data_IF_301526872284
#
_entry.id   IF_301526872284
#
_cell.length_a   1.000
_cell.length_b   1.000
_cell.length_c   1.000
_cell.angle_alpha   90.00
_cell.angle_beta   90.00
_cell.angle_gamma   90.00
#
_symmetry.space_group_name_H-M   'P 1'
#
loop_
_entity.id
_entity.type
_entity.pdbx_description
1 polymer ?
#
# COMPACT_ATOMS: atom_id res chain seq x y z
N UNK A 1 10.26 -1.98 15.97
CA UNK A 1 8.62 -2.45 15.46
C UNK A 1 7.72 -1.59 15.83
N UNK A 2 7.96 -1.36 17.15
CA UNK A 2 6.28 -0.19 17.46
C UNK A 2 6.66 1.31 16.84
N UNK A 3 7.45 1.49 16.48
CA UNK A 3 7.95 2.96 15.75
C UNK A 3 7.56 2.65 14.56
N UNK A 4 7.83 1.79 13.45
CA UNK A 4 6.88 1.48 11.88
C UNK A 4 4.54 1.48 12.00
N UNK A 5 4.86 0.75 13.74
CA UNK A 5 3.20 0.48 13.73
C UNK A 5 2.72 1.54 14.44
N UNK A 6 3.34 2.93 14.68
CA UNK A 6 2.71 3.75 15.25
C UNK A 6 2.88 5.02 13.85
N UNK A 7 3.85 4.58 12.60
CA UNK A 7 4.07 5.75 12.15
C UNK A 7 2.54 4.99 10.90
N UNK A 8 2.54 3.57 10.38
CA UNK A 8 1.80 3.41 9.76
C UNK A 8 0.16 3.71 10.39
N UNK A 9 -0.22 3.00 12.21
CA UNK A 9 -1.22 4.38 12.63
C UNK A 9 -1.34 5.37 11.83
N UNK A 10 -0.60 6.70 12.04
CA UNK A 10 -0.93 7.95 11.80
C UNK A 10 -1.11 7.86 10.71
N UNK A 11 -0.27 7.15 9.62
CA UNK A 11 -1.04 7.38 7.87
C UNK A 11 -2.49 6.81 7.57
N UNK A 12 -2.94 6.17 8.68
CA UNK A 12 -4.58 5.92 8.52
C UNK A 12 -5.17 7.16 8.82
N UNK A 13 -4.95 7.11 10.27
CA UNK A 13 -5.36 8.68 10.76
C UNK A 13 -5.35 10.04 9.70
N UNK A 14 -3.97 10.65 9.08
CA UNK A 14 -3.76 11.35 8.53
C UNK A 14 -4.37 11.19 7.13
N UNK A 15 -4.15 9.68 6.32
CA UNK A 15 -4.88 9.80 5.57
C UNK A 15 -6.49 9.61 5.25
N UNK A 16 -7.09 9.61 6.88
CA UNK A 16 -8.77 9.49 6.26
C UNK A 16 -9.15 11.21 6.44
N UNK A 17 -8.31 11.70 7.33
CA UNK A 17 -8.36 13.93 7.44
C UNK A 17 -8.19 14.06 6.42
N UNK A 18 -7.41 13.53 5.19
CA UNK A 18 -7.06 14.14 3.57
C UNK A 18 -7.83 14.21 2.79
N UNK A 19 -8.40 13.08 3.13
CA UNK A 19 -9.59 12.26 2.40
C UNK A 19 -10.90 12.87 2.40
N UNK A 20 -11.67 13.23 3.63
CA UNK A 20 -12.45 14.04 4.27
C UNK A 20 -12.72 15.38 3.84
N UNK A 21 -11.40 16.33 3.22
CA UNK A 21 -11.35 17.76 2.54
C UNK A 21 -10.87 17.82 1.27
N UNK A 22 -10.29 17.01 1.14
CA UNK A 22 -10.13 16.83 -0.24
C UNK A 22 -10.16 15.85 -1.39
N UNK A 23 -10.66 15.46 -2.54
CA UNK A 23 -11.33 14.43 -2.96
C UNK A 23 -10.06 13.30 -3.05
N UNK A 24 -10.12 12.11 -3.06
CA UNK A 24 -8.87 10.85 -3.22
C UNK A 24 -7.86 11.16 -4.03
N UNK A 25 -8.49 11.29 -5.57
CA UNK A 25 -7.25 11.53 -6.31
C UNK A 25 -6.44 12.45 -6.27
N UNK A 26 -6.64 13.65 -5.64
CA UNK A 26 -5.92 14.77 -5.63
C UNK A 26 -5.31 14.70 -4.75
N UNK A 27 -5.80 14.25 -3.42
CA UNK A 27 -5.12 14.09 -2.40
C UNK A 27 -4.13 13.21 -2.89
N UNK A 28 -4.17 11.76 -3.44
CA UNK A 28 -3.15 10.76 -3.67
C UNK A 28 -2.06 11.87 -4.55
N UNK A 29 -2.41 12.27 -5.67
CA UNK A 29 -1.58 13.42 -6.64
C UNK A 29 -0.66 14.16 -5.86
N UNK A 30 -0.81 15.17 -5.16
CA UNK A 30 -0.84 16.28 -4.16
C UNK A 30 0.64 15.16 -2.97
N UNK A 31 0.28 14.18 -2.59
CA UNK A 31 1.29 13.12 -1.66
C UNK A 31 2.40 12.95 -2.90
N UNK A 32 2.06 12.20 -3.71
CA UNK A 32 3.40 11.69 -5.18
C UNK A 32 3.51 12.75 -5.63
N UNK A 33 3.15 13.56 -5.91
CA UNK A 33 4.68 15.04 -6.18
C UNK A 33 5.39 15.68 -5.26
N UNK A 34 4.73 15.56 -3.83
CA UNK A 34 5.64 15.76 -2.71
C UNK A 34 6.93 14.83 -2.45
N UNK A 35 6.42 13.60 -2.55
CA UNK A 35 7.41 12.37 -2.37
C UNK A 35 7.83 12.75 -3.58
N UNK A 36 7.77 12.75 -4.74
CA UNK A 36 8.74 12.75 -5.89
C UNK A 36 9.24 13.92 -6.22
N UNK A 37 8.95 15.27 -5.52
CA UNK A 37 10.00 16.38 -5.44
C UNK A 37 10.98 16.17 -4.32
N UNK A 38 11.01 15.47 -3.07
CA UNK A 38 11.88 15.27 -2.09
C UNK A 38 12.58 14.05 -2.68
N UNK A 39 12.19 13.15 -3.49
CA UNK A 39 13.26 11.95 -3.88
C UNK A 39 13.86 12.02 -5.38
N UNK A 40 13.59 13.17 -6.07
CA UNK A 40 14.09 13.57 -7.33
C UNK A 40 16.14 13.43 -7.45
N UNK A 41 16.12 13.64 -6.11
CA UNK A 41 17.46 14.00 -6.20
C UNK A 41 18.13 12.75 -5.54
N UNK A 42 17.60 11.82 -5.20
CA UNK A 42 17.98 10.21 -5.27
C UNK A 42 17.61 9.25 -6.50
N UNK A 43 17.12 9.77 -7.49
CA UNK A 43 16.61 8.94 -8.74
C UNK A 43 17.61 8.01 -8.82
N UNK A 44 18.02 7.14 -9.08
CA UNK A 44 19.06 6.40 -10.03
C UNK A 44 18.34 5.17 -10.89
N UNK A 45 18.82 5.96 -11.94
CA UNK A 45 18.47 5.23 -13.25
C UNK A 45 19.06 3.88 -13.11
N UNK A 46 17.96 3.09 -13.48
CA UNK A 46 18.31 1.13 -13.75
C UNK A 46 18.36 0.60 -15.33
N UNK A 47 19.87 1.00 -15.64
CA UNK A 47 19.70 0.64 -16.84
C UNK A 47 18.91 -1.13 -17.48
N UNK A 48 17.98 -0.72 -18.68
CA UNK A 48 17.14 -2.32 -19.10
C UNK A 48 16.49 -2.07 -18.65
N UNK A 49 15.86 -1.75 -17.04
CA UNK A 49 14.82 -2.42 -16.55
C UNK A 49 13.53 -0.74 -16.02
N UNK A 50 13.91 0.10 -16.87
CA UNK A 50 13.08 1.31 -16.92
C UNK A 50 11.84 1.07 -16.76
N UNK A 51 11.32 -0.05 -17.99
CA UNK A 51 9.87 0.13 -18.57
C UNK A 51 8.96 -0.49 -17.00
N UNK A 52 9.98 -1.88 -16.28
CA UNK A 52 9.25 -2.86 -15.07
C UNK A 52 9.09 -1.72 -14.58
N UNK A 53 10.06 -0.61 -14.28
CA UNK A 53 10.31 0.06 -12.50
C UNK A 53 8.99 0.90 -13.03
N UNK A 54 8.68 1.50 -13.89
CA UNK A 54 7.85 2.25 -14.61
C UNK A 54 6.01 1.48 -14.45
N UNK A 55 6.27 0.55 -14.78
CA UNK A 55 4.53 -0.13 -14.94
C UNK A 55 4.67 -0.29 -13.07
N UNK A 56 5.51 -0.94 -13.01
CA UNK A 56 5.52 -1.64 -11.08
C UNK A 56 4.55 -0.07 -10.07
N UNK A 57 5.41 1.03 -10.64
CA UNK A 57 5.58 2.36 -10.19
C UNK A 57 3.90 2.56 -10.31
N UNK A 58 3.41 2.74 -11.91
CA UNK A 58 1.93 3.11 -11.64
C UNK A 58 1.05 2.36 -11.14
N UNK A 59 1.59 1.00 -11.41
CA UNK A 59 0.44 -0.31 -10.67
C UNK A 59 0.48 0.49 -9.27
N UNK A 60 1.47 0.51 -8.32
CA UNK A 60 1.29 0.39 -7.14
C UNK A 60 1.38 1.86 -6.64
N UNK A 61 2.12 2.85 -7.38
CA UNK A 61 2.02 4.09 -6.99
C UNK A 61 0.28 4.61 -7.04
N UNK A 62 0.04 4.70 -8.33
CA UNK A 62 -0.93 5.37 -9.00
C UNK A 62 -2.36 4.40 -8.61
N UNK A 63 -2.42 3.26 -9.29
CA UNK A 63 -3.73 2.60 -9.51
C UNK A 63 -4.33 2.09 -7.73
N UNK A 64 -3.09 0.83 -6.98
CA UNK A 64 -3.18 0.71 -5.84
C UNK A 64 -3.94 1.81 -5.04
N UNK A 65 -3.13 3.30 -4.26
CA UNK A 65 -3.39 4.08 -3.74
C UNK A 65 -4.34 5.17 -4.21
N UNK A 66 -5.03 4.93 -5.25
CA UNK A 66 -5.89 5.44 -5.96
C UNK A 66 -7.23 4.85 -5.33
N UNK A 67 -7.10 3.33 -5.76
CA UNK A 67 -8.55 2.43 -4.65
C UNK A 67 -8.31 3.00 -3.50
N UNK A 68 -7.35 2.07 -2.59
CA UNK A 68 -7.15 2.71 -1.35
C UNK A 68 -7.66 3.82 -0.52
N UNK A 69 -7.47 4.90 -1.22
CA UNK A 69 -8.05 6.06 -0.71
C UNK A 69 -9.59 6.73 -0.98
N UNK A 70 -9.56 6.43 -2.12
CA UNK A 70 -10.81 6.28 -2.79
C UNK A 70 -12.28 5.44 -2.21
N UNK A 71 -11.40 3.74 -1.28
CA UNK A 71 -12.16 3.37 -0.87
C UNK A 71 -12.48 3.64 0.87
N UNK A 72 -11.19 4.33 1.28
CA UNK A 72 -11.19 4.42 2.80
C UNK A 72 -12.27 6.10 3.15
N UNK A 73 -12.54 7.08 1.96
CA UNK A 73 -13.20 8.37 1.42
C UNK A 73 -14.64 7.30 2.07
N UNK A 74 -14.94 6.29 1.21
CA UNK A 74 -16.29 5.87 1.49
C UNK A 74 -16.20 5.10 2.82
N UNK A 75 -15.49 4.87 3.73
CA UNK A 75 -15.44 4.34 4.61
C UNK A 75 -15.85 5.08 6.16
N UNK A 76 -16.90 4.55 6.85
CA UNK A 76 -17.09 5.19 7.78
C UNK A 76 -16.20 5.25 9.15
N UNK A 77 -15.26 4.10 9.09
CA UNK A 77 -15.08 3.63 10.59
C UNK A 77 -13.19 3.36 9.28
N UNK A 78 -12.46 4.44 9.87
CA UNK A 78 -11.06 4.30 9.69
C UNK A 78 -10.17 2.93 10.10
N UNK A 79 -10.69 2.24 10.99
CA UNK A 79 -9.84 1.18 11.98
C UNK A 79 -11.02 -0.30 10.62
N UNK A 80 -12.08 -0.33 10.21
CA UNK A 80 -12.27 -0.54 9.62
C UNK A 80 -11.74 -1.40 8.34
N UNK A 81 -11.37 -0.04 7.40
CA UNK A 81 -10.37 -0.27 6.53
C UNK A 81 -9.46 -0.80 6.75
N UNK A 82 -7.99 -0.79 7.92
CA UNK A 82 -7.10 -1.18 8.52
C UNK A 82 -7.32 -2.13 9.08
N UNK A 83 -8.49 -3.11 9.34
CA UNK A 83 -8.36 -4.26 9.12
C UNK A 83 -8.37 -5.16 7.99
N UNK A 84 -9.50 -4.32 6.87
CA UNK A 84 -9.47 -4.93 5.34
C UNK A 84 -8.04 -4.85 5.03
N UNK A 85 -7.22 -3.86 5.45
CA UNK A 85 -5.53 -4.21 4.60
C UNK A 85 -4.80 -5.31 5.20
N UNK A 86 -5.56 -5.90 6.39
CA UNK A 86 -4.69 -7.37 6.84
C UNK A 86 -5.11 -8.43 6.09
N UNK A 87 -6.50 -8.17 5.50
CA UNK A 87 -6.13 -9.20 4.31
C UNK A 87 -5.34 -9.51 2.93
N UNK A 88 -4.89 -8.37 2.81
CA UNK A 88 -4.00 -8.78 2.28
C UNK A 88 -2.94 -9.54 2.16
N UNK A 89 -2.47 -10.00 3.30
CA UNK A 89 -1.17 -10.46 3.83
C UNK A 89 -1.87 -12.41 3.22
N UNK A 90 -2.99 -12.85 3.84
CA UNK A 90 -3.22 -14.12 3.39
C UNK A 90 -3.66 -13.91 1.72
N UNK A 91 -4.31 -13.01 1.15
CA UNK A 91 -4.34 -13.36 -0.06
C UNK A 91 -3.33 -13.20 -1.19
N UNK A 92 -2.07 -12.40 -0.22
CA UNK A 92 -0.77 -12.30 -0.84
C UNK A 92 -0.19 -13.91 -0.51
N UNK A 93 -0.17 -14.76 0.48
CA UNK A 93 0.51 -15.72 0.58
C UNK A 93 -0.14 -17.04 -0.13
N UNK A 94 -1.64 -16.35 -0.93
CA UNK A 94 -2.43 -17.86 -1.88
C UNK A 94 -2.05 -17.46 -3.04
N UNK A 95 -1.78 -16.05 -3.48
CA UNK A 95 -0.94 -15.63 -4.81
C UNK A 95 0.25 -16.60 -4.95
N UNK A 96 0.98 -16.40 -3.94
CA UNK A 96 2.51 -16.57 -4.19
C UNK A 96 2.61 -18.29 -4.13
N UNK A 97 1.53 -19.23 -3.79
CA UNK A 97 1.40 -20.38 -3.77
C UNK A 97 0.75 -20.85 -5.27
N UNK A 98 -0.12 -20.31 -5.36
CA UNK A 98 -0.64 -20.21 -6.92
C UNK A 98 0.07 -20.20 -8.03
N UNK A 99 0.72 -18.78 -7.91
CA UNK A 99 1.53 -18.16 -9.56
C UNK A 99 2.74 -19.01 -9.37
N UNK A 100 3.54 -18.85 -7.83
CA UNK A 100 5.23 -19.23 -7.54
C UNK A 100 5.33 -20.29 -7.61
N UNK A 101 3.82 -21.30 -7.32
CA UNK A 101 4.44 -22.54 -6.63
C UNK A 101 4.97 -22.95 -5.56
N UNK A 102 5.20 -21.63 -4.36
CA UNK A 102 5.89 -22.13 -3.63
C UNK A 102 5.40 -22.63 -2.48
N UNK A 103 5.98 -24.04 -1.17
CA UNK A 103 5.29 -23.82 -0.27
C UNK A 103 5.41 -23.52 0.76
N UNK A 104 4.11 -23.17 0.95
CA UNK A 104 3.89 -22.51 2.51
C UNK A 104 4.28 -23.55 3.29
N UNK A 105 5.10 -22.99 4.36
CA UNK A 105 5.02 -24.04 5.50
C UNK A 105 4.39 -23.77 6.54
N UNK A 106 4.34 -24.55 7.27
CA UNK A 106 3.22 -25.01 8.23
C UNK A 106 3.46 -23.98 9.13
N UNK A 107 4.45 -23.64 9.62
CA UNK A 107 4.95 -22.07 10.48
C UNK A 107 4.38 -21.00 9.61
N UNK A 108 4.29 -20.51 8.58
CA UNK A 108 3.53 -19.52 8.08
C UNK A 108 2.52 -19.73 7.64
N UNK A 109 1.66 -20.54 7.47
CA UNK A 109 0.29 -20.96 7.67
C UNK A 109 -0.64 -20.42 9.03
N UNK A 110 0.19 -20.79 10.25
CA UNK A 110 -0.10 -20.76 11.66
C UNK A 110 -0.01 -19.28 12.04
N UNK A 111 1.44 -18.90 11.59
CA UNK A 111 1.59 -17.02 12.01
C UNK A 111 0.01 -16.25 11.24
N UNK A 112 -0.02 -16.69 9.60
CA UNK A 112 -1.23 -16.21 9.65
C UNK A 112 -2.17 -16.38 9.69
N UNK A 113 -3.17 -16.91 10.77
CA UNK A 113 -4.21 -17.59 10.84
C UNK A 113 -4.43 -17.50 12.79
N UNK A 114 -3.07 -16.60 13.15
CA UNK A 114 -3.07 -16.24 14.53
C UNK A 114 -2.86 -14.46 14.48
N UNK A 115 -2.61 -14.09 12.79
CA UNK A 115 -2.49 -12.36 12.77
C UNK A 115 -4.09 -11.88 12.54
#
# INVERSE_FOLDING_TARGET
MIIICLVWGFTFVAGKAGVSEIPPMLFTALRYMLLATILLPFLRIVEGHMSEVFFISLAMGSAHFSLFYGGMSLAENVSAVAVATQLGVPFATIMSIVFLGEQAGWRRCTGIATA
#
